data_IF_299508559819
#
_entry.id   IF_299508559819
#
_cell.length_a   1.000
_cell.length_b   1.000
_cell.length_c   1.000
_cell.angle_alpha   90.00
_cell.angle_beta   90.00
_cell.angle_gamma   90.00
#
_symmetry.space_group_name_H-M   'P 1'
#
loop_
_entity.id
_entity.type
_entity.pdbx_description
1 polymer ?
#
# COMPACT_ATOMS: atom_id res chain seq x y z
N UNK A 1 20.46 8.27 7.77
CA UNK A 1 18.92 7.92 7.60
C UNK A 1 17.84 9.25 7.55
N UNK A 2 17.56 8.83 6.40
CA UNK A 2 16.60 10.27 5.29
C UNK A 2 15.24 10.20 6.24
N UNK A 3 14.70 11.33 6.89
CA UNK A 3 13.45 11.84 7.70
C UNK A 3 12.74 11.51 6.89
N UNK A 4 11.17 10.97 7.09
CA UNK A 4 10.45 9.97 6.59
C UNK A 4 9.30 11.88 6.54
N UNK A 5 8.89 12.01 4.86
CA UNK A 5 7.67 13.04 4.78
C UNK A 5 6.55 12.29 5.21
N UNK A 6 6.10 13.21 6.18
CA UNK A 6 4.38 11.92 6.76
C UNK A 6 2.97 13.48 5.84
N UNK A 7 2.16 12.27 5.20
CA UNK A 7 1.07 13.48 4.96
C UNK A 7 0.08 12.08 4.87
N UNK A 8 -1.41 13.24 4.76
CA UNK A 8 -2.53 12.45 4.59
C UNK A 8 -3.32 13.07 3.23
N UNK A 9 -3.03 11.86 2.67
CA UNK A 9 -4.02 12.15 1.05
C UNK A 9 -5.82 11.67 1.22
N UNK A 10 -6.87 12.43 0.63
CA UNK A 10 -7.82 11.86 0.99
C UNK A 10 -8.38 11.30 -0.41
N UNK A 11 -9.09 10.27 -0.12
CA UNK A 11 -9.61 9.27 -1.43
C UNK A 11 -10.80 8.53 -0.64
N UNK A 12 -11.87 9.00 -1.18
CA UNK A 12 -13.53 8.75 -1.07
C UNK A 12 -13.79 8.72 0.30
N UNK A 13 -13.60 9.59 0.63
CA UNK A 13 -14.42 9.67 2.08
C UNK A 13 -13.43 9.63 3.42
N UNK A 14 -11.69 9.15 2.95
CA UNK A 14 -11.18 8.88 3.85
C UNK A 14 -9.60 9.28 3.76
N UNK A 15 -8.85 9.65 5.34
CA UNK A 15 -7.76 10.55 4.95
C UNK A 15 -7.17 9.07 5.33
N UNK A 16 -5.88 9.20 4.35
CA UNK A 16 -5.10 8.02 3.99
C UNK A 16 -3.77 8.54 4.84
N UNK A 17 -2.96 7.54 6.14
CA UNK A 17 -2.05 8.40 6.04
C UNK A 17 -0.72 7.86 5.90
N UNK A 18 0.01 8.69 4.96
CA UNK A 18 1.22 7.83 4.46
C UNK A 18 2.73 8.46 4.77
N UNK A 19 3.48 7.57 4.54
CA UNK A 19 5.30 8.29 4.78
C UNK A 19 6.41 7.73 4.05
N UNK A 20 6.94 9.08 3.29
CA UNK A 20 7.74 8.48 2.22
C UNK A 20 9.24 8.62 2.50
N UNK A 21 10.15 8.24 1.97
CA UNK A 21 11.38 9.07 1.71
C UNK A 21 12.17 8.25 0.98
N UNK A 22 13.61 8.73 0.77
CA UNK A 22 13.99 8.39 -0.40
C UNK A 22 14.11 9.23 -1.86
N UNK A 23 15.01 8.95 -2.47
CA UNK A 23 15.13 9.64 -4.26
C UNK A 23 14.95 8.19 -4.75
N UNK A 24 14.40 7.92 -5.89
CA UNK A 24 14.28 7.04 -6.86
C UNK A 24 12.72 6.45 -7.04
N UNK A 25 12.51 5.59 -8.19
CA UNK A 25 11.57 5.18 -8.49
C UNK A 25 10.37 4.92 -7.21
N UNK A 26 9.15 4.97 -7.38
CA UNK A 26 8.04 4.76 -6.36
C UNK A 26 8.09 2.87 -5.98
N UNK A 27 8.38 3.02 -4.50
CA UNK A 27 8.28 1.75 -3.95
C UNK A 27 7.02 1.75 -3.19
N UNK A 28 5.70 1.40 -3.85
CA UNK A 28 4.57 1.38 -2.12
C UNK A 28 4.98 0.14 -1.37
N UNK A 29 4.90 0.15 -0.43
CA UNK A 29 4.75 -1.03 0.86
C UNK A 29 3.28 -1.22 0.79
N UNK A 30 2.51 -2.47 0.76
CA UNK A 30 0.76 -2.57 1.60
C UNK A 30 0.97 -3.77 2.70
N UNK A 31 0.99 -3.31 3.71
CA UNK A 31 0.89 -4.14 4.91
C UNK A 31 -0.31 -4.90 5.19
N UNK A 32 -0.01 -6.29 5.23
CA UNK A 32 -1.20 -7.28 6.24
C UNK A 32 -1.78 -6.61 7.53
N UNK A 33 -3.12 -7.74 8.05
CA UNK A 33 -3.62 -7.20 9.03
C UNK A 33 -2.61 -6.94 10.30
N UNK A 34 -3.16 -6.57 11.41
CA UNK A 34 -2.50 -5.87 12.39
C UNK A 34 -1.03 -5.14 12.24
N UNK A 35 -1.09 -4.39 11.47
CA UNK A 35 0.49 -3.65 10.89
C UNK A 35 -0.27 -2.60 10.54
N UNK A 36 1.04 -1.37 10.29
CA UNK A 36 0.51 -0.31 9.50
C UNK A 36 1.95 0.61 8.93
N UNK A 37 1.73 1.64 8.76
CA UNK A 37 2.73 2.08 7.97
C UNK A 37 4.68 2.08 9.23
N UNK A 38 4.38 2.00 10.07
CA UNK A 38 5.36 1.93 11.26
C UNK A 38 6.30 0.45 11.18
N UNK A 39 5.31 -0.85 10.57
CA UNK A 39 6.16 -1.64 10.60
C UNK A 39 7.47 -1.96 9.65
N UNK A 40 7.21 -1.10 8.55
CA UNK A 40 7.95 -1.13 7.83
C UNK A 40 9.44 -0.05 7.71
N UNK A 41 9.39 0.57 8.49
CA UNK A 41 10.49 2.06 9.03
C UNK A 41 11.67 1.44 8.82
N UNK A 42 12.12 0.14 9.61
CA UNK A 42 13.67 -0.56 9.40
C UNK A 42 14.09 -0.66 7.47
N UNK A 43 12.86 -1.22 7.29
CA UNK A 43 13.20 -1.86 5.69
C UNK A 43 12.86 -0.21 5.06
N UNK A 44 12.03 0.26 5.29
CA UNK A 44 12.20 1.56 4.16
C UNK A 44 12.86 2.48 4.53
N UNK A 45 13.99 2.54 5.37
CA UNK A 45 15.03 3.35 5.47
C UNK A 45 16.55 2.32 5.28
N UNK A 46 16.85 1.25 4.38
CA UNK A 46 17.25 0.45 4.44
C UNK A 46 17.07 1.02 2.40
N UNK A 47 15.88 0.78 1.87
CA UNK A 47 15.27 0.57 0.23
C UNK A 47 15.52 1.90 -0.16
N UNK A 48 15.84 3.11 1.40
CA UNK A 48 15.67 5.05 0.40
C UNK A 48 16.68 4.93 -0.02
N UNK A 49 17.74 4.51 -0.03
CA UNK A 49 19.24 4.67 -1.39
C UNK A 49 18.92 4.22 -2.08
N UNK A 50 18.15 3.55 -2.71
CA UNK A 50 17.68 3.19 -4.25
C UNK A 50 16.31 3.64 -4.67
N UNK A 51 15.42 3.96 -3.85
CA UNK A 51 14.08 4.34 -4.01
C UNK A 51 13.30 5.26 -2.97
N UNK A 52 12.56 5.70 -3.48
CA UNK A 52 11.45 6.63 -2.91
C UNK A 52 10.59 5.45 -2.42
N UNK A 53 10.85 5.08 -1.03
CA UNK A 53 9.67 4.14 -0.38
C UNK A 53 8.93 4.69 0.62
N UNK A 54 7.59 4.36 0.10
CA UNK A 54 6.12 4.68 0.31
C UNK A 54 5.55 3.99 1.10
N UNK A 55 5.08 3.95 2.58
CA UNK A 55 4.08 3.25 3.10
C UNK A 55 3.46 3.70 3.92
N UNK A 56 1.97 2.90 4.21
CA UNK A 56 0.53 4.02 4.86
C UNK A 56 0.14 2.89 5.16
N UNK A 57 -0.44 3.55 6.42
CA UNK A 57 -1.76 3.08 7.03
C UNK A 57 -3.20 2.70 6.29
N UNK A 58 -3.43 1.46 5.95
CA UNK A 58 -4.59 0.94 4.99
C UNK A 58 -5.94 1.68 5.58
N UNK A 59 -7.28 2.01 4.96
CA UNK A 59 -7.93 2.45 5.47
C UNK A 59 -9.10 2.20 6.58
N UNK A 60 -9.16 2.90 7.28
CA UNK A 60 -9.82 2.73 8.95
C UNK A 60 -8.57 1.71 9.91
N UNK A 61 -7.76 2.18 9.15
CA UNK A 61 -5.96 1.19 10.36
C UNK A 61 -5.35 2.29 10.60
N UNK A 62 -5.02 2.46 11.95
CA UNK A 62 -4.37 2.73 12.60
C UNK A 62 -4.51 4.37 12.77
N UNK A 63 -3.74 5.16 11.84
CA UNK A 63 -3.71 6.90 12.01
C UNK A 63 -4.61 7.06 10.60
N UNK A 64 -4.97 6.09 9.71
CA UNK A 64 -5.63 6.20 8.45
C UNK A 64 -7.45 6.55 8.88
N UNK A 65 -8.38 7.23 8.81
CA UNK A 65 -9.49 7.45 9.07
C UNK A 65 -10.56 5.97 7.85
N UNK A 66 -11.52 6.52 7.56
CA UNK A 66 -12.63 6.07 6.85
C UNK A 66 -13.98 5.40 7.69
N UNK A 67 -15.23 5.08 7.17
CA UNK A 67 -16.24 4.96 7.51
C UNK A 67 -16.12 2.97 7.87
N UNK A 68 -16.44 3.38 9.29
CA UNK A 68 -16.47 1.90 10.00
C UNK A 68 -17.79 0.98 9.72
N UNK A 69 -18.63 1.75 9.21
CA UNK A 69 -20.25 1.11 8.94
C UNK A 69 -20.31 0.91 8.24
N UNK A 70 -19.51 0.48 6.84
CA UNK A 70 -19.37 0.17 5.48
C UNK A 70 -18.45 -0.92 5.76
N UNK A 71 -18.48 -2.12 4.84
CA UNK A 71 -17.63 -3.15 4.78
C UNK A 71 -16.66 -2.95 3.92
N UNK A 72 -15.22 -2.83 3.64
CA UNK A 72 -13.94 -2.21 3.57
C UNK A 72 -13.39 -3.42 2.40
N UNK A 73 -13.53 -3.24 1.02
CA UNK A 73 -13.58 -3.93 -0.11
C UNK A 73 -12.11 -4.31 -0.53
N UNK A 74 -11.44 -5.20 -0.92
CA UNK A 74 -10.53 -5.21 -1.67
C UNK A 74 -10.55 -3.88 -2.86
N UNK A 75 -11.31 -4.03 -3.21
CA UNK A 75 -11.36 -3.31 -4.53
C UNK A 75 -11.06 -1.77 -4.03
N UNK A 76 -11.91 -1.19 -3.13
CA UNK A 76 -11.62 -0.08 -2.25
C UNK A 76 -9.88 0.29 -2.25
N UNK A 77 -9.36 -0.79 -1.53
CA UNK A 77 -8.42 -0.36 -1.09
C UNK A 77 -7.33 -0.53 -2.46
N UNK A 78 -7.54 -1.03 -2.87
CA UNK A 78 -6.84 -0.89 -4.80
C UNK A 78 -6.65 0.92 -4.90
N UNK A 79 -8.19 1.28 -4.85
CA UNK A 79 -8.10 2.16 -5.35
C UNK A 79 -7.63 3.52 -4.15
N UNK A 80 -7.15 3.31 -3.26
CA UNK A 80 -6.24 4.17 -1.84
C UNK A 80 -5.07 3.82 -2.85
N UNK A 81 -4.18 2.47 -3.21
CA UNK A 81 -3.13 2.63 -3.24
C UNK A 81 -3.05 3.51 -4.26
N UNK A 82 -4.21 3.73 -5.13
CA UNK A 82 -3.47 4.15 -6.82
C UNK A 82 -3.35 5.63 -6.08
N UNK A 83 -4.30 6.11 -4.89
CA UNK A 83 -4.73 7.35 -4.75
C UNK A 83 -2.91 7.96 -4.07
N UNK A 84 -2.45 6.96 -3.38
CA UNK A 84 -1.32 7.26 -2.63
C UNK A 84 -0.03 7.32 -3.85
N UNK A 85 0.01 6.41 -5.04
CA UNK A 85 1.13 6.42 -6.08
C UNK A 85 0.86 7.74 -6.54
N UNK A 86 -0.31 8.04 -6.82
CA UNK A 86 -0.95 9.06 -7.97
C UNK A 86 0.10 10.76 -6.98
N UNK A 87 -0.31 10.71 -6.16
CA UNK A 87 -0.08 11.74 -5.03
C UNK A 87 1.23 11.99 -4.97
N UNK A 88 2.09 10.80 -4.69
CA UNK A 88 3.93 10.40 -4.08
C UNK A 88 4.51 10.81 -5.46
N UNK A 89 4.14 10.04 -6.62
CA UNK A 89 5.08 10.10 -8.07
C UNK A 89 4.04 10.25 -9.15
N UNK A 90 4.60 9.54 -10.05
CA UNK A 90 4.10 10.15 -11.37
C UNK A 90 3.05 9.12 -12.14
N UNK A 91 2.32 8.63 -11.25
CA UNK A 91 1.15 7.17 -11.43
C UNK A 91 1.73 6.12 -11.26
N UNK A 92 3.42 5.61 -11.27
CA UNK A 92 3.78 4.09 -11.53
C UNK A 92 4.46 4.14 -10.49
N UNK A 93 4.11 2.83 -9.86
CA UNK A 93 5.22 2.27 -8.87
C UNK A 93 5.65 0.66 -8.69
N UNK A 94 6.35 0.25 -8.30
CA UNK A 94 7.11 -1.13 -7.92
C UNK A 94 6.15 -1.26 -6.94
N UNK A 95 5.55 -2.62 -6.31
CA UNK A 95 4.09 -2.33 -5.41
C UNK A 95 4.70 -4.15 -4.45
N UNK A 96 4.79 -3.68 -3.38
CA UNK A 96 5.14 -5.03 -2.46
C UNK A 96 4.30 -5.22 -1.29
N UNK A 97 3.04 -6.37 -1.53
CA UNK A 97 2.36 -6.42 -0.98
C UNK A 97 2.01 -7.76 0.17
N UNK A 98 2.01 -7.51 1.42
CA UNK A 98 2.33 -8.75 2.09
C UNK A 98 1.05 -9.10 3.18
N UNK A 99 0.30 -10.49 2.45
CA UNK A 99 -0.92 -11.17 3.61
C UNK A 99 -1.77 -10.05 3.04
N UNK A 100 -2.41 -9.30 3.80
CA UNK A 100 -3.63 -9.00 2.90
C UNK A 100 -3.28 -7.94 2.03
N UNK A 101 -2.20 -7.25 2.33
CA UNK A 101 -1.39 -6.15 1.26
C UNK A 101 -1.47 -6.96 0.35
N UNK A 102 -1.26 -8.20 -0.19
CA UNK A 102 -0.78 -8.97 -1.05
C UNK A 102 -2.12 -9.22 -2.01
N UNK A 103 -3.17 -9.15 -1.56
CA UNK A 103 -4.53 -9.46 -2.46
C UNK A 103 -5.16 -7.92 -2.64
N UNK A 104 -4.64 -6.76 -1.98
CA UNK A 104 -4.35 -5.55 -2.86
C UNK A 104 -3.40 -5.46 -3.63
N UNK A 105 -2.95 -5.86 -3.74
CA UNK A 105 -1.66 -5.81 -4.60
C UNK A 105 -2.19 -6.11 -6.19
N UNK A 106 -2.58 -7.49 -5.84
CA UNK A 106 -3.02 -8.54 -7.18
C UNK A 106 -4.31 -7.78 -7.92
N UNK A 107 -5.84 -7.25 -6.74
CA UNK A 107 -6.38 -6.52 -7.26
C UNK A 107 -6.14 -5.43 -7.54
N UNK A 108 -5.12 -4.47 -7.89
CA UNK A 108 -4.41 -3.39 -7.97
C UNK A 108 -3.86 -3.83 -9.55
N UNK A 109 -2.88 -4.81 -9.65
CA UNK A 109 -2.57 -4.86 -10.99
C UNK A 109 -3.15 -5.50 -12.24
N UNK A 110 -4.42 -6.06 -10.95
CA UNK A 110 -5.87 -6.80 -12.25
C UNK A 110 -6.76 -5.70 -12.37
N UNK A 111 -6.98 -4.53 -11.73
CA UNK A 111 -7.87 -3.43 -12.58
C UNK A 111 -7.05 -2.29 -12.85
N UNK A 112 -5.89 -1.98 -12.44
CA UNK A 112 -4.81 -0.99 -12.84
C UNK A 112 -3.58 -1.31 -12.92
N UNK A 113 -3.40 -1.97 -14.16
CA UNK A 113 -2.14 -2.49 -14.51
C UNK A 113 -1.25 -1.61 -15.16
N UNK A 114 -1.53 -0.25 -15.52
CA UNK A 114 -0.55 0.91 -15.89
C UNK A 114 0.13 1.25 -14.84
N UNK A 115 -0.49 1.27 -13.39
CA UNK A 115 0.27 1.65 -12.40
C UNK A 115 1.26 0.78 -11.72
N UNK A 116 1.21 -0.12 -12.20
CA UNK A 116 2.64 -1.22 -11.82
C UNK A 116 3.33 -1.39 -13.04
N UNK A 117 4.47 -1.15 -12.33
CA UNK A 117 5.97 -1.88 -13.17
C UNK A 117 6.32 -3.41 -12.80
N UNK A 118 6.43 -3.16 -11.67
CA UNK A 118 6.45 -4.78 -10.78
C UNK A 118 5.70 -4.96 -9.26
N UNK A 119 5.04 -6.47 -9.16
CA UNK A 119 4.67 -6.70 -8.32
C UNK A 119 4.95 -7.86 -6.87
N UNK A 120 5.52 -7.81 -5.83
CA UNK A 120 5.40 -8.79 -5.23
C UNK A 120 4.78 -9.07 -3.91
N UNK A 121 4.25 -10.01 -4.39
CA UNK A 121 3.31 -10.55 -3.51
C UNK A 121 3.89 -11.63 -2.53
N UNK A 122 3.81 -11.40 -1.10
CA UNK A 122 3.94 -12.40 0.18
C UNK A 122 3.08 -12.65 0.79
N UNK A 123 3.01 -14.18 1.13
CA UNK A 123 1.68 -15.05 1.68
C UNK A 123 0.58 -14.43 1.48
N UNK A 124 0.15 -14.49 0.10
CA UNK A 124 -1.48 -13.87 -0.37
C UNK A 124 -2.28 -14.87 0.19
N UNK A 125 -3.67 -14.75 1.19
CA UNK A 125 -4.57 -15.52 1.61
C UNK A 125 -5.75 -15.49 0.11
N UNK A 126 -4.98 -16.70 -0.47
CA UNK A 126 -6.01 -16.89 -1.71
C UNK A 126 -6.85 -18.34 -1.51
N UNK A 127 -7.81 -17.52 -0.81
CA UNK A 127 -8.50 -19.35 -0.02
C UNK A 127 -9.29 -20.04 -1.05
N UNK A 128 -9.94 -19.02 -1.84
CA UNK A 128 -10.77 -19.94 -3.21
C UNK A 128 -9.65 -20.86 -3.59
N UNK A 129 -8.19 -20.72 -4.07
CA UNK A 129 -7.61 -21.67 -4.34
C UNK A 129 -6.92 -23.02 -3.57
N UNK A 130 -7.20 -22.76 -2.25
CA UNK A 130 -7.42 -24.35 -1.49
C UNK A 130 -8.70 -25.13 -1.96
N UNK A 131 -8.19 -26.55 -1.75
CA UNK A 131 -8.81 -27.65 -2.17
C UNK A 131 -10.00 -27.46 -0.74
N UNK A 132 -11.30 -27.68 -1.55
CA UNK A 132 -12.37 -28.08 -0.81
C UNK A 132 -12.38 -29.39 0.00
N UNK A 133 -12.33 -29.47 1.77
CA UNK A 133 -12.20 -30.39 2.72
C UNK A 133 -13.40 -30.90 3.14
#
# INVERSE_FOLDING_TARGET
MPTPIREKISNEGAEIYCEHRGNGPILLLVHGGMEDAGYYSSAADILADKFTVVSYDRRCNSRSSGDRSVDMTVTQQARDAASIINAVGDGKALVVGRSGGAIIGLELAATMPEMINFLIVHEAPVIELLPQI
#
